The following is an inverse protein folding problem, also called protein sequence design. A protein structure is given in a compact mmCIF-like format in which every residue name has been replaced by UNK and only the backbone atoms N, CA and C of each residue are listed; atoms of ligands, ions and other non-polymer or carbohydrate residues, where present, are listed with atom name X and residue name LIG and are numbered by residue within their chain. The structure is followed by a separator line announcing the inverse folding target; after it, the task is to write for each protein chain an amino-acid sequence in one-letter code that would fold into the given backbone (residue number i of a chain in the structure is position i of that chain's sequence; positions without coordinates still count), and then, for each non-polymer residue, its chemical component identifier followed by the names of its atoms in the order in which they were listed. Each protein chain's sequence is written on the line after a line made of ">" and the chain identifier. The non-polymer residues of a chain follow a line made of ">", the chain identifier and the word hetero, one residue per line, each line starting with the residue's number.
data_IF_012099964660
#
_entry.id   IF_012099964660
#
_cell.length_a   1.000
_cell.length_b   1.000
_cell.length_c   1.000
_cell.angle_alpha   90.00
_cell.angle_beta   90.00
_cell.angle_gamma   90.00
#
_symmetry.space_group_name_H-M   'P 1'
#
loop_
_entity.id
_entity.type
_entity.pdbx_description
1 polymer ?
#
# COMPACT_ATOMS: atom_id res chain seq x y z
N UNK A 1 39.80 23.02 -1.82
CA UNK A 1 40.50 22.24 -0.50
C UNK A 1 38.67 21.83 -0.17
N UNK A 2 38.17 20.49 -0.38
CA UNK A 2 37.08 19.87 0.24
C UNK A 2 37.40 19.06 1.01
N UNK A 3 36.64 19.43 2.36
CA UNK A 3 36.90 18.99 3.37
C UNK A 3 36.22 17.25 3.64
N UNK A 4 36.95 16.27 3.54
CA UNK A 4 35.91 15.28 4.10
C UNK A 4 35.92 14.91 5.55
N UNK A 5 34.27 14.37 5.79
CA UNK A 5 33.92 14.46 6.85
C UNK A 5 34.01 12.56 7.32
N UNK A 6 34.82 12.06 8.14
CA UNK A 6 34.76 10.69 8.24
C UNK A 6 33.69 10.44 9.94
N UNK A 7 32.79 10.17 9.23
CA UNK A 7 32.18 9.72 10.75
C UNK A 7 32.70 8.27 10.81
N UNK A 8 33.38 7.76 12.10
CA UNK A 8 33.63 6.66 12.67
C UNK A 8 32.32 6.13 13.89
N UNK A 9 31.81 5.10 14.04
CA UNK A 9 30.86 4.58 14.98
C UNK A 9 32.24 3.17 15.42
N UNK A 10 32.25 3.39 16.75
CA UNK A 10 32.84 2.47 17.84
C UNK A 10 31.89 1.22 18.04
N UNK A 11 32.07 -0.32 18.02
CA UNK A 11 31.04 -1.02 18.49
C UNK A 11 32.06 -1.74 19.45
N UNK A 12 30.94 -1.87 20.33
CA UNK A 12 31.09 -2.49 21.88
C UNK A 12 30.61 -4.12 21.46
N UNK A 13 32.15 -4.80 22.06
CA UNK A 13 31.91 -6.06 21.62
C UNK A 13 31.07 -6.93 22.83
N UNK A 14 30.36 -8.27 22.25
CA UNK A 14 30.41 -9.68 23.15
C UNK A 14 30.24 -11.17 22.20
N UNK A 15 30.07 -11.80 22.59
CA UNK A 15 30.58 -13.08 22.16
C UNK A 15 30.03 -14.21 21.27
N UNK A 16 31.25 -14.83 20.85
CA UNK A 16 31.35 -15.99 20.02
C UNK A 16 30.85 -17.02 20.41
N UNK A 17 29.62 -18.10 18.84
CA UNK A 17 29.34 -19.42 18.52
C UNK A 17 28.35 -19.55 18.22
N UNK A 18 28.97 -19.70 16.48
CA UNK A 18 28.36 -21.01 15.65
C UNK A 18 29.01 -20.55 14.27
N UNK A 19 29.68 -21.78 14.17
CA UNK A 19 30.05 -22.31 12.14
C UNK A 19 30.03 -22.04 11.07
N UNK A 20 30.61 -21.92 10.30
CA UNK A 20 30.79 -21.87 8.67
C UNK A 20 29.97 -22.80 7.46
N UNK A 21 28.96 -22.55 6.54
CA UNK A 21 28.74 -23.28 5.92
C UNK A 21 28.97 -22.90 4.50
N UNK A 22 29.38 -23.24 2.90
CA UNK A 22 30.53 -23.39 1.75
C UNK A 22 30.01 -22.94 0.96
N UNK A 23 30.78 -22.51 -0.70
CA UNK A 23 29.92 -22.14 -1.77
C UNK A 23 29.51 -22.63 -2.88
N UNK A 24 28.77 -22.13 -3.56
CA UNK A 24 28.62 -22.25 -4.86
C UNK A 24 27.73 -22.37 -5.62
N UNK A 25 26.94 -21.10 -6.38
CA UNK A 25 26.20 -21.45 -7.81
C UNK A 25 26.27 -19.74 -8.27
N UNK A 26 26.60 -19.41 -9.63
CA UNK A 26 26.73 -18.01 -10.02
C UNK A 26 25.24 -17.64 -10.48
N UNK A 27 24.87 -16.51 -10.21
CA UNK A 27 23.43 -16.14 -10.27
C UNK A 27 23.97 -14.71 -11.34
N UNK A 28 22.69 -14.69 -12.63
CA UNK A 28 23.29 -14.29 -13.92
C UNK A 28 23.30 -12.37 -13.51
N UNK A 29 23.73 -12.27 -14.49
CA UNK A 29 24.69 -10.44 -14.62
C UNK A 29 23.23 -9.95 -15.46
N UNK A 30 21.52 -9.17 -14.43
CA UNK A 30 21.06 -8.40 -15.21
C UNK A 30 21.95 -6.58 -15.16
N UNK A 31 22.17 -6.41 -16.52
CA UNK A 31 22.67 -4.90 -16.76
C UNK A 31 21.67 -4.05 -16.59
N UNK A 32 21.99 -3.44 -15.52
CA UNK A 32 20.96 -2.09 -15.32
C UNK A 32 21.90 -0.86 -15.81
N UNK A 33 21.23 -0.15 -16.84
CA UNK A 33 21.88 1.17 -17.57
C UNK A 33 21.73 2.50 -16.04
N UNK A 34 22.66 3.00 -15.84
CA UNK A 34 22.85 4.28 -14.80
C UNK A 34 22.62 5.46 -15.76
N UNK A 35 21.42 6.09 -15.26
CA UNK A 35 20.83 7.81 -15.82
C UNK A 35 22.09 8.29 -14.09
N UNK A 36 22.92 9.36 -14.86
CA UNK A 36 22.82 10.36 -13.66
C UNK A 36 22.29 11.80 -14.40
N UNK A 37 21.44 12.31 -13.66
CA UNK A 37 21.29 13.79 -13.75
C UNK A 37 22.20 14.64 -13.39
N UNK A 38 22.61 15.26 -14.07
CA UNK A 38 22.79 16.66 -14.13
C UNK A 38 24.33 16.79 -14.97
N UNK A 39 24.52 17.49 -16.53
CA UNK A 39 25.56 18.36 -16.75
C UNK A 39 27.03 17.45 -17.00
N UNK A 40 27.09 16.81 -18.31
CA UNK A 40 28.27 16.95 -18.93
C UNK A 40 28.60 15.83 -20.10
N UNK A 41 28.59 16.29 -21.27
CA UNK A 41 27.61 15.07 -22.42
C UNK A 41 28.91 14.07 -22.64
N UNK A 42 28.91 12.69 -21.90
CA UNK A 42 29.41 11.56 -22.65
C UNK A 42 29.27 10.48 -21.77
N UNK A 43 29.35 9.58 -22.36
CA UNK A 43 29.20 8.07 -21.83
C UNK A 43 30.83 7.16 -21.37
N UNK A 44 30.98 7.25 -20.05
CA UNK A 44 32.14 6.74 -19.53
C UNK A 44 32.17 5.19 -19.61
N UNK A 45 33.37 4.99 -20.43
CA UNK A 45 33.81 3.56 -21.29
C UNK A 45 34.30 2.51 -19.59
N UNK A 46 33.60 1.71 -18.89
CA UNK A 46 33.77 0.83 -17.74
C UNK A 46 34.32 -0.77 -18.10
N UNK A 47 35.24 -0.79 -17.68
CA UNK A 47 36.28 -1.88 -17.75
C UNK A 47 36.07 -2.77 -16.45
N UNK A 48 35.52 -4.31 -16.31
CA UNK A 48 35.70 -4.98 -15.28
C UNK A 48 36.98 -5.35 -15.02
N UNK A 49 37.47 -5.30 -13.59
CA UNK A 49 38.97 -5.43 -12.93
C UNK A 49 38.97 -6.73 -12.16
N UNK A 50 37.56 -7.48 -12.00
CA UNK A 50 37.29 -8.49 -11.20
C UNK A 50 37.09 -8.41 -9.60
N UNK A 51 37.29 -9.05 -9.04
CA UNK A 51 36.24 -8.60 -7.42
C UNK A 51 37.04 -8.98 -6.54
N UNK A 52 36.90 -8.18 -5.42
CA UNK A 52 37.59 -7.64 -4.05
C UNK A 52 36.58 -7.81 -3.04
N UNK A 53 37.24 -8.60 -1.79
CA UNK A 53 36.68 -8.65 -0.34
C UNK A 53 36.39 -7.13 0.25
N UNK A 54 35.30 -6.95 0.78
CA UNK A 54 35.42 -5.88 2.00
C UNK A 54 34.85 -6.10 3.00
N UNK A 55 35.32 -6.27 4.50
CA UNK A 55 34.59 -6.80 5.85
C UNK A 55 33.97 -5.38 6.26
N UNK A 56 32.59 -6.87 6.30
CA UNK A 56 31.65 -5.66 6.75
C UNK A 56 31.23 -6.38 8.24
N UNK A 57 31.53 -6.04 9.12
CA UNK A 57 31.43 -6.81 10.43
C UNK A 57 32.22 -8.29 10.33
N UNK A 58 31.37 -9.32 10.63
CA UNK A 58 32.09 -10.70 10.35
C UNK A 58 32.07 -11.46 9.16
N UNK A 59 31.46 -10.67 8.25
CA UNK A 59 31.32 -11.53 7.07
C UNK A 59 32.89 -10.58 6.20
N UNK A 60 33.06 -11.62 5.01
CA UNK A 60 33.77 -10.94 4.17
C UNK A 60 32.81 -11.20 2.99
N UNK A 61 32.77 -9.65 2.07
CA UNK A 61 31.64 -9.54 1.23
C UNK A 61 32.49 -9.18 0.12
N UNK A 62 31.94 -9.86 -1.07
CA UNK A 62 32.46 -9.67 -2.81
C UNK A 62 32.32 -8.52 -3.18
N UNK A 63 32.76 -7.87 -3.82
CA UNK A 63 32.78 -6.17 -4.38
C UNK A 63 33.69 -6.29 -5.53
N UNK A 64 32.84 -6.03 -6.81
CA UNK A 64 33.34 -5.90 -8.13
C UNK A 64 33.68 -4.58 -8.93
N UNK A 65 34.84 -4.16 -8.67
CA UNK A 65 35.50 -3.09 -9.16
C UNK A 65 35.33 -3.19 -11.00
N UNK A 66 35.17 -1.72 -10.92
CA UNK A 66 35.34 -0.67 -12.41
C UNK A 66 36.14 0.12 -12.27
N UNK A 67 36.48 0.11 -13.41
CA UNK A 67 37.63 0.78 -13.93
C UNK A 67 36.84 2.20 -14.82
N UNK A 68 36.14 2.87 -14.95
CA UNK A 68 35.69 3.54 -15.48
C UNK A 68 37.05 5.06 -16.35
N UNK A 69 36.59 5.34 -17.18
CA UNK A 69 37.41 6.61 -18.19
C UNK A 69 36.98 7.39 -18.95
N UNK A 70 37.04 8.59 -19.13
CA UNK A 70 36.28 9.79 -19.61
C UNK A 70 37.39 10.09 -20.54
N UNK A 71 37.48 9.82 -22.11
CA UNK A 71 39.08 10.89 -22.89
C UNK A 71 39.76 11.73 -22.37
N UNK A 72 40.85 11.53 -21.79
CA UNK A 72 41.60 12.28 -21.52
C UNK A 72 41.36 13.17 -20.11
N UNK A 73 41.09 12.45 -19.03
CA UNK A 73 40.76 13.39 -17.49
C UNK A 73 41.07 12.12 -16.91
N UNK A 74 41.70 12.52 -15.40
CA UNK A 74 42.39 11.45 -14.37
C UNK A 74 41.25 10.81 -14.02
N UNK A 75 41.73 9.13 -13.77
CA UNK A 75 40.92 8.45 -13.24
C UNK A 75 40.61 8.56 -12.06
N UNK A 76 38.99 8.23 -11.62
CA UNK A 76 38.58 8.30 -10.36
C UNK A 76 37.87 6.68 -10.31
N UNK A 77 38.43 6.39 -9.52
CA UNK A 77 37.72 4.72 -9.33
C UNK A 77 36.77 4.65 -8.72
N UNK A 78 36.24 3.50 -8.87
CA UNK A 78 34.42 3.65 -8.21
C UNK A 78 34.39 1.88 -7.80
N UNK A 79 33.95 2.03 -6.60
CA UNK A 79 33.49 1.05 -6.11
C UNK A 79 32.05 0.38 -5.90
N UNK A 80 31.36 -0.37 -6.61
CA UNK A 80 30.05 -0.77 -6.35
C UNK A 80 30.08 -1.83 -5.64
N UNK A 81 29.46 -1.33 -4.41
CA UNK A 81 28.90 -2.31 -2.87
C UNK A 81 27.53 -3.20 -3.57
N UNK A 82 27.68 -4.57 -4.16
CA UNK A 82 26.39 -4.91 -4.28
C UNK A 82 25.90 -6.04 -3.11
N UNK A 83 25.27 -5.02 -1.88
CA UNK A 83 24.59 -5.07 -1.32
C UNK A 83 23.60 -5.76 -1.73
N UNK A 84 23.37 -7.62 -1.97
CA UNK A 84 22.30 -7.99 -2.22
C UNK A 84 21.93 -8.44 -0.96
N UNK A 85 21.26 -7.56 -0.04
CA UNK A 85 19.75 -7.69 1.03
C UNK A 85 19.18 -9.16 0.80
N UNK A 86 19.28 -10.12 0.68
CA UNK A 86 18.22 -11.29 0.76
C UNK A 86 17.51 -10.74 2.31
N UNK A 87 16.39 -10.15 1.63
CA UNK A 87 15.16 -9.46 2.38
C UNK A 87 15.37 -8.07 2.17
N UNK A 88 15.29 -7.49 0.84
CA UNK A 88 14.09 -6.04 0.41
C UNK A 88 12.87 -6.36 0.54
N UNK A 89 12.51 -6.59 1.85
CA UNK A 89 11.06 -6.01 1.79
C UNK A 89 10.79 -4.67 1.10
N UNK A 90 10.67 -5.15 -0.02
CA UNK A 90 9.92 -3.32 -0.93
C UNK A 90 9.37 -3.28 0.41
N UNK A 91 8.87 -2.11 0.32
CA UNK A 91 7.86 -1.69 1.21
C UNK A 91 6.57 -1.37 0.86
N UNK A 92 5.83 -2.46 1.75
CA UNK A 92 4.72 -3.14 0.91
C UNK A 92 3.96 -1.91 0.29
N UNK A 93 3.71 -2.01 -0.96
CA UNK A 93 2.77 -1.15 -2.12
C UNK A 93 1.48 -1.01 -0.77
N UNK A 94 1.04 0.63 -0.73
CA UNK A 94 0.34 0.79 -0.34
C UNK A 94 -1.30 -0.13 -1.17
N UNK A 95 -1.75 -1.15 -0.42
CA UNK A 95 -2.40 -2.42 -0.96
C UNK A 95 -3.99 -1.67 -0.06
N UNK A 96 -5.00 -1.45 -1.51
CA UNK A 96 -6.72 -0.95 -0.76
C UNK A 96 -6.76 -2.07 0.17
N UNK A 97 -6.72 -1.98 1.34
CA UNK A 97 -7.22 -2.35 2.66
C UNK A 97 -8.60 -2.03 3.11
N UNK A 98 -9.38 -3.04 3.69
CA UNK A 98 -10.53 -2.35 4.28
C UNK A 98 -11.45 -2.88 3.87
N UNK A 99 -13.04 -2.67 4.38
CA UNK A 99 -14.08 -3.30 3.89
C UNK A 99 -14.70 -3.44 2.68
N UNK A 100 -15.05 -4.30 2.16
CA UNK A 100 -16.17 -4.52 0.58
C UNK A 100 -17.57 -4.37 1.10
N UNK A 101 -18.11 -3.43 0.75
CA UNK A 101 -19.51 -3.18 0.92
C UNK A 101 -20.64 -2.98 -0.20
N UNK A 102 -21.75 -4.16 0.70
CA UNK A 102 -22.54 -4.10 -0.52
C UNK A 102 -23.08 -2.81 -0.81
N UNK A 103 -23.66 -2.53 -2.29
CA UNK A 103 -23.74 -0.98 -2.49
C UNK A 103 -25.48 -1.57 -2.61
N UNK A 104 -26.01 -1.18 -1.58
CA UNK A 104 -27.99 -1.31 -1.53
C UNK A 104 -28.35 -0.32 -1.31
N UNK A 105 -29.75 -0.14 -2.10
CA UNK A 105 -31.08 1.22 -1.81
C UNK A 105 -31.07 1.37 -0.66
N UNK A 106 -31.49 2.60 -0.98
CA UNK A 106 -31.90 3.19 0.65
C UNK A 106 -33.14 2.86 1.77
N UNK A 107 -33.26 1.04 1.28
CA UNK A 107 -34.42 0.86 2.03
C UNK A 107 -33.88 -0.69 2.55
N UNK A 108 -32.39 -0.87 2.63
CA UNK A 108 -31.95 -1.70 3.23
C UNK A 108 -31.75 -1.69 4.62
N UNK A 109 -31.70 -2.64 6.06
CA UNK A 109 -32.52 -2.83 7.45
C UNK A 109 -30.83 -2.39 7.80
N UNK A 110 -29.64 -3.06 6.81
CA UNK A 110 -28.42 -2.96 7.42
C UNK A 110 -27.27 -2.51 6.44
N UNK A 111 -26.30 -1.90 6.76
CA UNK A 111 -25.22 -1.64 5.51
C UNK A 111 -24.48 -2.72 5.37
N UNK A 112 -24.60 -3.81 4.49
CA UNK A 112 -23.91 -4.67 3.59
C UNK A 112 -22.54 -5.15 3.66
N UNK A 113 -21.95 -5.87 4.16
CA UNK A 113 -20.16 -6.11 4.11
C UNK A 113 -20.05 -7.66 4.12
N UNK A 114 -18.63 -7.86 2.94
CA UNK A 114 -18.15 -9.14 2.85
C UNK A 114 -17.80 -9.27 4.25
N UNK A 115 -17.94 -10.43 5.11
CA UNK A 115 -17.15 -11.15 6.21
C UNK A 115 -16.69 -12.36 6.33
N UNK A 116 -16.26 -12.49 7.37
CA UNK A 116 -15.89 -14.10 7.35
C UNK A 116 -16.60 -14.57 8.96
N UNK A 117 -17.82 -16.02 8.48
CA UNK A 117 -17.71 -16.89 9.28
C UNK A 117 -16.50 -17.51 10.11
N UNK A 118 -16.60 -18.00 11.58
CA UNK A 118 -15.83 -18.80 12.02
C UNK A 118 -16.33 -20.58 11.51
N UNK A 119 -15.65 -20.93 10.44
CA UNK A 119 -15.63 -22.08 9.95
C UNK A 119 -14.21 -22.26 9.42
N UNK A 120 -14.33 -23.96 8.89
CA UNK A 120 -12.79 -24.73 8.35
C UNK A 120 -13.09 -25.24 7.04
N UNK A 121 -12.79 -24.74 5.94
CA UNK A 121 -12.40 -23.20 5.51
C UNK A 121 -13.26 -22.03 5.93
N UNK A 122 -12.68 -20.45 6.70
CA UNK A 122 -13.40 -19.70 7.17
C UNK A 122 -14.15 -19.52 5.51
N UNK A 123 -16.07 -19.45 6.22
CA UNK A 123 -16.74 -19.28 4.90
C UNK A 123 -16.61 -17.74 4.64
N UNK A 124 -17.01 -17.34 3.61
CA UNK A 124 -17.54 -16.25 3.53
C UNK A 124 -18.50 -15.61 3.42
N UNK A 125 -18.93 -14.40 4.11
CA UNK A 125 -20.31 -14.42 4.52
C UNK A 125 -20.61 -12.99 4.14
N UNK A 126 -22.32 -12.18 3.99
CA UNK A 126 -22.62 -11.00 4.09
C UNK A 126 -22.88 -10.81 5.35
N UNK A 127 -22.28 -9.85 6.02
CA UNK A 127 -22.73 -9.43 7.40
C UNK A 127 -23.02 -8.10 7.48
N UNK A 128 -23.14 -7.77 9.04
CA UNK A 128 -23.64 -5.96 9.44
C UNK A 128 -21.93 -5.60 9.23
N UNK A 129 -22.03 -4.44 8.25
CA UNK A 129 -20.82 -3.80 8.02
C UNK A 129 -20.24 -3.05 9.81
N UNK A 130 -19.43 -3.68 10.01
CA UNK A 130 -18.97 -2.75 11.45
C UNK A 130 -17.11 -2.64 11.01
N UNK A 131 -16.86 -2.33 10.05
CA UNK A 131 -15.19 -1.75 9.89
C UNK A 131 -14.26 -2.29 10.39
N UNK A 132 -14.21 -2.70 11.94
CA UNK A 132 -13.04 -2.73 12.93
C UNK A 132 -13.29 -4.30 13.28
N UNK A 133 -13.93 -5.20 11.84
CA UNK A 133 -13.91 -6.55 12.78
C UNK A 133 -12.75 -6.90 11.94
N UNK A 134 -12.41 -7.44 12.38
CA UNK A 134 -11.22 -8.19 12.08
C UNK A 134 -11.44 -9.37 10.30
N UNK A 135 -12.65 -9.83 10.72
CA UNK A 135 -13.38 -10.61 9.55
C UNK A 135 -13.99 -10.11 8.67
N UNK A 136 -13.88 -8.57 8.25
CA UNK A 136 -14.21 -7.77 7.66
C UNK A 136 -13.38 -7.11 6.63
N UNK A 137 -11.61 -7.17 7.35
CA UNK A 137 -10.77 -6.42 6.64
C UNK A 137 -10.23 -7.32 5.34
N UNK A 138 -10.57 -6.56 3.85
CA UNK A 138 -9.72 -7.38 2.70
C UNK A 138 -8.87 -6.00 2.02
N UNK A 139 -8.09 -6.86 1.69
CA UNK A 139 -6.61 -6.10 1.19
C UNK A 139 -6.65 -6.21 -0.28
N UNK A 140 -6.70 -5.49 -1.75
CA UNK A 140 -6.64 -6.14 -2.76
C UNK A 140 -5.22 -6.13 -3.36
N UNK A 141 -4.52 -7.02 -3.85
CA UNK A 141 -2.91 -7.53 -4.38
C UNK A 141 -3.20 -7.02 -5.89
N UNK A 142 -2.18 -6.65 -5.98
CA UNK A 142 -1.66 -6.34 -7.61
C UNK A 142 -1.93 -7.79 -8.81
N UNK A 143 -1.60 -9.06 -7.83
CA UNK A 143 -2.01 -10.50 -8.51
C UNK A 143 -3.34 -10.59 -8.47
N UNK A 144 -4.26 -9.58 -8.54
CA UNK A 144 -5.69 -9.54 -8.38
C UNK A 144 -6.28 -10.98 -7.71
N UNK A 145 -5.39 -10.98 -6.49
CA UNK A 145 -6.24 -11.75 -5.21
C UNK A 145 -6.87 -11.16 -3.84
N UNK A 146 -8.19 -11.20 -3.75
CA UNK A 146 -8.37 -10.47 -2.79
C UNK A 146 -7.89 -11.38 -1.44
N UNK A 147 -7.23 -10.79 -0.39
CA UNK A 147 -6.78 -11.16 1.17
C UNK A 147 -7.65 -10.76 1.78
N UNK A 148 -8.05 -11.69 2.70
CA UNK A 148 -8.27 -12.02 4.42
C UNK A 148 -6.86 -10.95 5.40
N UNK A 149 -7.02 -10.75 6.61
CA UNK A 149 -5.93 -10.26 7.71
C UNK A 149 -5.15 -11.58 8.05
N UNK A 150 -5.19 -12.70 7.69
CA UNK A 150 -4.67 -13.74 7.49
C UNK A 150 -3.59 -14.57 7.00
N UNK A 151 -3.77 -13.65 5.32
CA UNK A 151 -3.37 -13.66 4.71
C UNK A 151 -3.95 -14.71 3.40
N UNK A 152 -4.50 -15.31 3.78
CA UNK A 152 -5.87 -16.26 2.94
C UNK A 152 -6.61 -15.33 1.91
N UNK A 153 -6.94 -15.67 0.48
CA UNK A 153 -7.46 -15.66 -0.47
C UNK A 153 -9.47 -16.30 -0.63
N UNK A 154 -9.80 -14.69 -0.94
CA UNK A 154 -10.83 -15.11 -1.27
C UNK A 154 -10.99 -16.10 -2.41
N UNK A 155 -11.46 -17.21 -2.36
CA UNK A 155 -11.41 -18.19 -2.70
C UNK A 155 -13.30 -18.94 -3.48
N UNK A 156 -13.45 -19.33 -4.53
CA UNK A 156 -14.42 -20.28 -4.67
C UNK A 156 -14.28 -21.85 -4.66
N UNK A 157 -15.35 -21.77 -3.50
CA UNK A 157 -15.10 -23.01 -2.61
C UNK A 157 -14.49 -24.81 -3.80
N UNK A 158 -13.71 -25.11 -3.79
CA UNK A 158 -13.16 -26.29 -4.90
C UNK A 158 -13.09 -26.33 -5.91
N UNK A 159 -12.91 -24.89 -6.64
CA UNK A 159 -13.42 -24.20 -8.29
C UNK A 159 -14.24 -24.77 -8.65
N UNK A 160 -15.30 -24.55 -8.22
CA UNK A 160 -16.75 -24.47 -8.38
C UNK A 160 -17.16 -23.79 -9.81
N UNK A 161 -17.79 -23.98 -10.55
CA UNK A 161 -18.09 -23.12 -11.64
C UNK A 161 -19.47 -22.80 -11.63
N UNK A 162 -20.25 -23.57 -11.02
CA UNK A 162 -21.90 -23.55 -10.80
C UNK A 162 -22.84 -22.47 -10.42
N UNK A 163 -23.71 -22.28 -10.48
CA UNK A 163 -24.38 -20.44 -9.87
C UNK A 163 -24.78 -21.42 -8.37
N UNK A 164 -24.16 -20.57 -7.08
CA UNK A 164 -24.85 -21.19 -6.14
C UNK A 164 -23.30 -21.97 -5.41
N UNK A 165 -22.44 -21.71 -5.96
CA UNK A 165 -20.99 -21.96 -5.45
C UNK A 165 -20.61 -21.57 -4.93
N UNK A 166 -19.90 -21.66 -3.16
CA UNK A 166 -19.47 -21.36 -2.20
C UNK A 166 -18.56 -20.24 -2.04
N UNK A 167 -18.82 -19.18 -1.52
CA UNK A 167 -17.15 -18.40 -1.36
C UNK A 167 -16.61 -18.73 0.07
N UNK A 168 -15.59 -18.84 0.33
CA UNK A 168 -14.43 -19.17 1.36
C UNK A 168 -13.18 -18.49 1.19
N UNK A 169 -12.47 -18.33 2.08
CA UNK A 169 -10.92 -17.92 2.74
C UNK A 169 -10.15 -19.69 2.35
N UNK A 170 -9.20 -19.18 1.15
CA UNK A 170 -8.19 -20.36 1.50
C UNK A 170 -6.49 -20.29 1.18
N UNK A 171 -5.69 -20.92 1.01
CA UNK A 171 -4.18 -20.83 1.28
C UNK A 171 -4.01 -20.13 -0.52
N UNK A 172 -3.55 -19.04 -0.61
CA UNK A 172 -2.63 -18.14 -1.45
C UNK A 172 -2.14 -19.05 -3.17
N UNK A 173 -2.64 -19.32 -4.23
CA UNK A 173 -2.01 -19.33 -4.88
C UNK A 173 -2.51 -18.76 -6.11
N UNK A 174 -1.63 -18.03 -6.90
CA UNK A 174 -2.17 -17.06 -7.86
C UNK A 174 -2.14 -17.67 -9.34
N UNK A 175 -1.55 -18.85 -9.51
CA UNK A 175 -1.66 -20.05 -10.59
C UNK A 175 -3.59 -20.11 -10.19
N UNK A 176 -4.48 -20.56 -9.60
CA UNK A 176 -5.96 -20.74 -9.21
C UNK A 176 -6.59 -19.78 -9.61
N UNK A 177 -7.20 -20.53 -10.76
CA UNK A 177 -8.04 -18.89 -11.56
C UNK A 177 -9.59 -19.24 -10.56
N UNK A 178 -9.73 -19.72 -9.19
CA UNK A 178 -11.02 -20.10 -8.72
C UNK A 178 -10.67 -18.62 -7.65
N UNK A 179 -9.25 -18.13 -7.31
CA UNK A 179 -8.91 -16.95 -6.47
C UNK A 179 -8.51 -15.70 -6.98
N UNK A 180 -8.60 -15.44 -8.77
CA UNK A 180 -8.68 -14.55 -9.48
C UNK A 180 -10.37 -13.86 -9.19
N UNK A 181 -9.95 -12.03 -8.91
CA UNK A 181 -11.14 -11.28 -9.21
C UNK A 181 -10.87 -10.03 -9.33
N UNK A 182 -11.84 -9.73 -9.86
CA UNK A 182 -11.91 -8.85 -10.95
C UNK A 182 -13.27 -7.47 -10.75
N UNK A 183 -13.42 -6.17 -10.50
CA UNK A 183 -14.22 -5.67 -10.39
C UNK A 183 -14.50 -5.36 -12.07
N UNK A 184 -15.58 -5.03 -12.29
CA UNK A 184 -16.49 -4.44 -13.58
C UNK A 184 -16.74 -3.01 -13.73
N UNK A 185 -17.02 -2.79 -14.75
CA UNK A 185 -17.46 -1.35 -14.70
C UNK A 185 -18.70 -0.54 -13.90
N UNK A 186 -19.65 -1.49 -13.65
CA UNK A 186 -21.10 -1.99 -13.13
C UNK A 186 -20.77 -2.25 -11.63
N UNK A 187 -19.42 -2.11 -10.86
CA UNK A 187 -18.74 -2.21 -9.73
C UNK A 187 -19.30 -3.99 -9.27
N UNK A 188 -19.72 -4.68 -9.87
CA UNK A 188 -19.48 -6.32 -9.42
C UNK A 188 -18.25 -6.90 -9.41
N UNK A 189 -18.22 -7.65 -8.58
CA UNK A 189 -16.92 -8.42 -8.07
C UNK A 189 -16.84 -9.48 -8.81
N UNK A 190 -16.15 -9.73 -9.71
CA UNK A 190 -16.30 -11.00 -11.20
C UNK A 190 -15.43 -12.15 -11.04
N UNK A 191 -15.55 -13.17 -10.68
CA UNK A 191 -14.27 -14.07 -11.07
C UNK A 191 -14.27 -14.35 -12.41
N UNK A 192 -12.79 -13.50 -13.09
CA UNK A 192 -12.79 -13.54 -14.87
C UNK A 192 -12.93 -14.84 -15.91
N UNK A 193 -12.67 -16.25 -14.47
CA UNK A 193 -12.77 -17.55 -14.97
C UNK A 193 -13.58 -18.33 -15.60
N UNK A 194 -14.93 -17.76 -14.81
CA UNK A 194 -16.07 -18.03 -14.81
C UNK A 194 -17.18 -16.97 -15.77
N UNK A 195 -16.96 -15.55 -15.13
CA UNK A 195 -17.27 -14.38 -15.66
C UNK A 195 -18.70 -14.20 -14.76
N UNK A 196 -18.89 -15.36 -13.66
CA UNK A 196 -19.85 -14.99 -12.51
C UNK A 196 -19.31 -14.28 -11.38
N UNK A 197 -20.56 -13.67 -10.61
CA UNK A 197 -20.41 -12.61 -9.54
C UNK A 197 -20.46 -12.93 -8.34
N UNK A 198 -19.81 -12.27 -7.33
CA UNK A 198 -19.98 -12.34 -5.84
C UNK A 198 -21.24 -11.82 -5.54
N UNK A 199 -22.57 -12.72 -5.20
CA UNK A 199 -23.66 -12.60 -4.90
C UNK A 199 -24.33 -12.97 -3.51
N UNK A 200 -25.10 -11.87 -2.67
CA UNK A 200 -25.87 -12.20 -2.03
C UNK A 200 -26.82 -12.70 -1.83
N UNK A 201 -27.34 -14.03 -2.26
CA UNK A 201 -28.62 -14.68 -1.99
C UNK A 201 -29.60 -14.65 -1.35
N UNK A 202 -29.31 -13.28 -0.22
CA UNK A 202 -30.65 -13.21 0.72
C UNK A 202 -31.05 -11.30 -0.02
N UNK A 203 -30.22 -11.16 -0.85
CA UNK A 203 -30.70 -9.72 -1.47
C UNK A 203 -30.52 -8.65 -0.29
N UNK A 204 -29.35 -8.64 0.33
CA UNK A 204 -29.20 -7.86 1.78
C UNK A 204 -30.41 -7.62 2.55
N UNK A 205 -31.38 -8.58 2.73
CA UNK A 205 -32.38 -8.74 3.49
C UNK A 205 -32.12 -9.02 4.97
N UNK A 206 -30.91 -10.11 5.24
CA UNK A 206 -30.60 -10.72 6.24
C UNK A 206 -29.31 -10.66 6.31
N UNK A 207 -28.69 -10.43 7.25
CA UNK A 207 -26.94 -10.51 7.66
C UNK A 207 -26.71 -11.86 8.07
N UNK A 208 -25.42 -12.27 8.13
CA UNK A 208 -24.61 -13.89 8.24
C UNK A 208 -25.40 -14.97 7.19
N UNK A 209 -25.15 -14.18 6.16
CA UNK A 209 -25.28 -15.16 4.89
C UNK A 209 -24.33 -15.76 4.44
N UNK A 210 -24.23 -16.93 3.72
CA UNK A 210 -22.71 -16.93 3.33
C UNK A 210 -23.05 -16.87 1.59
N UNK A 211 -22.07 -16.27 1.02
CA UNK A 211 -21.85 -15.32 -0.03
C UNK A 211 -21.23 -16.46 -1.19
N UNK A 212 -22.45 -16.29 -2.83
CA UNK A 212 -21.99 -17.17 -3.74
C UNK A 212 -21.76 -16.69 -4.56
N UNK A 213 -21.15 -17.33 -6.00
CA UNK A 213 -20.95 -17.12 -6.90
C UNK A 213 -22.02 -17.43 -8.02
N UNK A 214 -22.96 -16.26 -8.60
CA UNK A 214 -23.90 -16.35 -9.34
C UNK A 214 -23.71 -15.63 -10.86
N UNK A 215 -24.18 -16.11 -11.51
CA UNK A 215 -24.06 -15.57 -12.82
C UNK A 215 -24.90 -13.90 -12.86
N UNK A 216 -23.86 -12.88 -13.52
CA UNK A 216 -23.79 -11.76 -13.00
C UNK A 216 -24.75 -10.96 -13.78
N UNK A 217 -25.61 -10.23 -12.76
CA UNK A 217 -26.84 -9.73 -13.07
C UNK A 217 -26.90 -8.16 -13.09
N UNK A 218 -27.78 -7.30 -13.72
CA UNK A 218 -28.05 -6.10 -13.16
C UNK A 218 -28.97 -6.00 -12.05
N UNK A 219 -28.20 -6.33 -10.62
CA UNK A 219 -28.77 -6.16 -9.20
C UNK A 219 -27.74 -5.51 -8.38
N UNK A 220 -28.21 -4.98 -7.45
CA UNK A 220 -27.65 -4.37 -6.24
C UNK A 220 -27.30 -5.29 -5.74
N UNK A 221 -27.46 -6.62 -5.01
CA UNK A 221 -26.73 -7.52 -4.22
C UNK A 221 -25.78 -8.18 -5.01
N UNK A 222 -25.12 -7.72 -6.19
CA UNK A 222 -24.24 -8.06 -6.48
C UNK A 222 -23.11 -7.06 -6.95
N UNK A 223 -23.48 -5.93 -6.14
CA UNK A 223 -22.59 -4.58 -6.50
C UNK A 223 -22.05 -4.77 -5.45
N UNK A 224 -20.49 -4.21 -5.32
CA UNK A 224 -19.41 -3.83 -4.21
C UNK A 224 -18.54 -2.89 -4.70
N UNK A 225 -18.89 -1.88 -3.53
CA UNK A 225 -17.95 -1.09 -2.94
C UNK A 225 -16.28 -1.77 -2.70
N UNK A 226 -15.16 -1.42 -3.76
CA UNK A 226 -13.50 -1.88 -3.12
C UNK A 226 -13.89 -1.22 -1.70
N UNK A 227 -12.79 -1.57 -1.09
CA UNK A 227 -11.73 -0.96 -0.08
C UNK A 227 -11.58 0.43 -0.28
N UNK A 228 -12.56 1.36 -0.36
CA UNK A 228 -12.55 2.71 -1.02
C UNK A 228 -13.14 3.55 0.40
N UNK A 229 -13.74 3.10 1.10
CA UNK A 229 -13.81 3.78 2.75
C UNK A 229 -12.77 2.85 3.47
N UNK A 230 -12.04 3.60 4.75
CA UNK A 230 -11.16 3.54 5.11
C UNK A 230 -10.56 4.01 6.04
N UNK A 231 -9.85 4.11 7.01
CA UNK A 231 -8.46 5.23 7.67
C UNK A 231 -7.46 5.21 6.83
N UNK A 232 -6.71 6.82 7.01
CA UNK A 232 -5.23 6.83 6.74
C UNK A 232 -4.69 6.62 8.21
N UNK A 233 -4.20 5.30 7.84
CA UNK A 233 -3.27 5.06 8.72
C UNK A 233 -1.23 5.53 8.67
N UNK A 234 -0.78 6.06 9.89
CA UNK A 234 0.81 6.68 9.52
C UNK A 234 1.17 5.86 9.78
N UNK A 235 2.46 5.22 9.27
CA UNK A 235 3.87 4.72 9.55
C UNK A 235 4.52 5.13 10.42
N UNK A 236 4.14 6.11 11.38
CA UNK A 236 4.66 6.70 12.58
C UNK A 236 4.46 5.57 13.85
N UNK A 237 5.10 5.08 14.82
CA UNK A 237 4.99 4.18 15.78
C UNK A 237 4.07 4.70 16.56
N UNK A 238 2.93 3.51 17.09
CA UNK A 238 2.22 4.18 18.14
C UNK A 238 0.03 4.56 17.43
N UNK A 239 -0.20 4.14 16.08
CA UNK A 239 -1.45 3.61 15.98
C UNK A 239 -1.97 5.22 15.59
N UNK A 240 -1.35 5.45 14.67
CA UNK A 240 -1.61 7.23 14.07
C UNK A 240 -3.45 7.17 12.94
N UNK A 241 -3.88 7.33 13.20
CA UNK A 241 -5.02 7.81 11.58
C UNK A 241 -5.38 9.09 11.52
N UNK A 242 -5.39 9.27 10.10
CA UNK A 242 -5.75 11.16 10.06
C UNK A 242 -7.00 10.87 10.43
N UNK A 243 -7.14 12.01 11.22
CA UNK A 243 -8.59 12.26 11.80
C UNK A 243 -9.28 13.72 10.93
N UNK A 244 -10.38 14.15 11.55
CA UNK A 244 -11.23 15.21 10.87
C UNK A 244 -11.92 15.91 12.28
N UNK A 245 -11.45 17.15 12.75
CA UNK A 245 -11.83 17.63 13.75
C UNK A 245 -12.70 18.63 14.02
N UNK A 246 -13.55 19.05 14.52
CA UNK A 246 -14.41 19.72 14.17
C UNK A 246 -14.14 20.89 13.99
N UNK A 247 -13.05 21.54 13.98
CA UNK A 247 -12.79 22.89 12.92
C UNK A 247 -12.26 22.35 11.38
N UNK A 248 -12.99 21.37 11.13
CA UNK A 248 -12.45 20.89 9.98
C UNK A 248 -11.07 20.49 9.27
N UNK A 249 -9.84 20.56 10.36
CA UNK A 249 -8.88 20.52 10.36
C UNK A 249 -8.22 18.65 10.42
N UNK A 250 -7.46 18.09 9.50
CA UNK A 250 -6.99 16.61 9.18
C UNK A 250 -5.70 16.97 10.22
N UNK A 251 -6.18 16.25 10.77
CA UNK A 251 -4.67 16.17 12.27
C UNK A 251 -4.66 14.68 12.61
N UNK A 252 -3.76 14.13 13.25
CA UNK A 252 -3.05 13.06 13.75
C UNK A 252 -4.58 12.72 14.86
N UNK A 253 -5.08 11.31 14.85
CA UNK A 253 -5.61 11.27 16.33
C UNK A 253 -4.93 9.57 16.50
N UNK A 254 -5.32 8.99 17.79
CA UNK A 254 -5.34 7.24 17.81
C UNK A 254 -6.08 6.68 16.61
N UNK A 255 -5.80 5.64 16.02
CA UNK A 255 -6.87 4.69 15.13
C UNK A 255 -8.11 4.21 15.60
N UNK A 256 -9.21 4.55 15.67
CA UNK A 256 -10.31 4.17 16.22
C UNK A 256 -11.51 3.68 14.58
N UNK A 257 -10.88 2.47 13.96
CA UNK A 257 -11.61 2.18 12.83
C UNK A 257 -12.48 1.92 13.04
N UNK A 258 -13.03 2.08 11.88
CA UNK A 258 -14.61 2.80 11.58
C UNK A 258 -15.51 3.93 11.96
N UNK A 259 -14.08 4.93 12.88
CA UNK A 259 -15.37 5.48 13.52
C UNK A 259 -14.82 6.92 12.40
N UNK A 260 -15.98 7.42 12.32
CA UNK A 260 -17.13 8.35 10.58
C UNK A 260 -15.75 9.30 10.81
N UNK A 261 -15.46 10.26 12.22
CA UNK A 261 -14.25 11.44 11.66
C UNK A 261 -12.79 10.75 11.64
N UNK A 262 -12.71 9.15 11.26
CA UNK A 262 -11.68 8.69 11.02
C UNK A 262 -11.07 8.31 9.41
N UNK A 263 -12.55 8.16 9.24
CA UNK A 263 -13.22 6.84 7.50
C UNK A 263 -12.91 8.36 6.34
N UNK A 264 -12.15 7.70 5.36
CA UNK A 264 -12.24 8.73 4.65
C UNK A 264 -12.42 8.36 2.95
N UNK A 265 -12.43 7.92 2.24
CA UNK A 265 -12.95 7.85 0.68
C UNK A 265 -12.58 8.34 -0.32
N UNK A 266 -11.68 7.36 -0.99
CA UNK A 266 -10.80 7.26 -1.94
C UNK A 266 -10.92 6.92 -3.71
N UNK A 267 -11.08 8.28 -4.31
CA UNK A 267 -11.83 8.35 -5.65
C UNK A 267 -10.58 8.31 -6.91
N UNK A 268 -10.85 7.50 -8.11
CA UNK A 268 -10.03 7.55 -9.07
C UNK A 268 -9.64 8.86 -9.45
N UNK A 269 -10.50 10.49 -9.63
CA UNK A 269 -9.84 11.59 -9.92
C UNK A 269 -9.16 11.98 -8.62
N UNK A 270 -8.67 11.28 -7.73
CA UNK A 270 -7.74 11.90 -6.62
C UNK A 270 -8.72 12.79 -5.45
N UNK A 271 -9.62 12.07 -5.73
CA UNK A 271 -10.28 13.39 -4.44
C UNK A 271 -10.35 12.12 -3.09
N UNK A 272 -9.47 12.67 -1.93
CA UNK A 272 -9.70 12.37 -0.52
C UNK A 272 -10.74 12.24 0.08
N UNK A 273 -12.51 11.88 0.79
CA UNK A 273 -13.11 12.80 0.98
C UNK A 273 -13.50 12.06 2.17
N UNK A 274 -13.61 12.99 2.91
CA UNK A 274 -14.22 12.35 4.71
C UNK A 274 -15.70 11.73 4.53
N UNK A 275 -16.38 11.50 5.84
CA UNK A 275 -18.05 11.05 5.93
C UNK A 275 -18.68 12.17 5.59
N UNK A 276 -18.20 13.65 5.57
CA UNK A 276 -19.08 14.94 5.11
C UNK A 276 -19.38 15.10 4.45
N UNK A 277 -18.42 14.18 3.24
CA UNK A 277 -18.49 14.90 1.79
C UNK A 277 -17.74 15.62 1.59
N UNK A 278 -16.39 16.32 2.11
CA UNK A 278 -15.48 17.46 2.17
C UNK A 278 -14.23 16.25 1.71
N UNK A 279 -13.50 17.37 0.77
CA UNK A 279 -12.46 16.47 0.40
C UNK A 279 -10.63 17.66 1.50
N UNK A 280 -10.13 16.29 1.22
CA UNK A 280 -8.95 16.62 1.93
C UNK A 280 -8.12 17.82 0.94
N UNK A 281 -7.50 19.10 1.56
CA UNK A 281 -7.70 20.53 1.05
C UNK A 281 -6.22 21.11 1.46
N UNK A 282 -5.51 21.26 0.47
CA UNK A 282 -4.12 22.07 0.86
C UNK A 282 -4.98 23.11 1.11
N UNK A 283 -4.54 23.92 2.12
CA UNK A 283 -4.90 25.44 2.35
C UNK A 283 -4.69 26.35 1.12
N UNK A 284 -5.82 27.09 0.79
CA UNK A 284 -5.94 28.32 -0.18
C UNK A 284 -4.82 27.73 -1.36
N UNK A 285 -4.62 26.40 -1.63
CA UNK A 285 -3.96 26.35 -2.61
C UNK A 285 -2.21 26.46 -2.79
N UNK A 286 -2.23 26.59 -1.38
CA UNK A 286 -0.62 27.44 -0.89
C UNK A 286 0.28 25.88 -1.28
N UNK A 287 1.39 26.09 -2.21
CA UNK A 287 2.47 24.89 -3.19
C UNK A 287 3.41 25.08 -1.99
N UNK A 288 4.08 26.05 -0.91
CA UNK A 288 5.30 26.01 -0.35
C UNK A 288 4.97 24.64 1.25
N UNK A 289 6.16 24.49 1.25
CA UNK A 289 6.83 23.39 2.27
C UNK A 289 5.72 23.95 3.77
N UNK A 290 5.19 23.48 4.62
CA UNK A 290 4.59 23.62 5.26
C UNK A 290 2.88 24.31 5.58
N UNK A 291 2.38 24.42 4.57
CA UNK A 291 1.21 24.86 4.26
C UNK A 291 0.43 23.75 4.67
N UNK A 292 -0.48 24.05 5.16
CA UNK A 292 -1.52 23.34 6.44
C UNK A 292 -2.09 22.70 5.16
N UNK A 293 -3.24 21.75 5.67
CA UNK A 293 -3.59 20.80 5.22
C UNK A 293 -5.00 20.19 6.31
N UNK A 294 -6.28 20.64 5.34
CA UNK A 294 -7.61 20.42 6.32
C UNK A 294 -8.62 19.70 5.66
N UNK A 295 -10.06 19.53 5.65
CA UNK A 295 -11.11 19.59 4.84
C UNK A 295 -11.38 20.61 4.41
N UNK A 296 -12.05 20.41 2.90
CA UNK A 296 -13.13 21.50 2.80
C UNK A 296 -14.17 21.27 1.65
N UNK A 297 -15.32 22.04 1.32
CA UNK A 297 -15.86 21.21 0.36
C UNK A 297 -15.56 21.20 -0.77
N UNK A 298 -15.64 20.06 -1.77
CA UNK A 298 -14.96 19.91 -3.13
C UNK A 298 -15.40 20.68 -4.34
N UNK A 299 -14.58 21.17 -4.96
CA UNK A 299 -14.73 22.25 -5.81
C UNK A 299 -13.85 21.53 -7.34
N UNK A 300 -13.35 20.33 -7.47
CA UNK A 300 -12.58 19.74 -8.49
C UNK A 300 -11.38 20.55 -8.55
N UNK A 301 -10.55 21.41 -7.70
CA UNK A 301 -9.55 21.97 -7.56
C UNK A 301 -7.99 21.15 -7.58
N UNK A 302 -6.97 21.73 -8.26
CA UNK A 302 -5.90 20.28 -7.87
C UNK A 302 -5.05 20.59 -6.62
N UNK A 303 -5.40 21.49 -5.66
CA UNK A 303 -4.91 21.79 -3.92
C UNK A 303 -6.03 20.12 -3.04
N UNK A 304 -7.08 20.23 -4.02
CA UNK A 304 -8.11 18.93 -3.02
C UNK A 304 -7.86 16.99 -3.91
N UNK A 305 -6.75 17.17 -4.63
CA UNK A 305 -6.36 16.54 -5.37
C UNK A 305 -5.01 15.51 -4.70
N UNK A 306 -5.31 14.38 -4.70
CA UNK A 306 -4.40 13.45 -4.18
C UNK A 306 -3.84 11.99 -4.85
N UNK A 307 -3.20 11.98 -5.31
CA UNK A 307 -2.21 10.99 -6.23
C UNK A 307 -1.72 9.88 -5.24
N UNK A 308 -2.20 8.91 -4.89
CA UNK A 308 -2.43 7.57 -4.32
C UNK A 308 -0.09 6.94 -4.77
N UNK A 309 0.94 7.25 -3.80
CA UNK A 309 2.26 6.64 -4.34
C UNK A 309 2.61 5.53 -3.35
N UNK A 310 3.64 4.96 -3.82
CA UNK A 310 4.10 4.07 -3.20
C UNK A 310 4.43 4.22 -1.82
N UNK A 311 4.70 5.53 -1.43
CA UNK A 311 5.28 6.34 0.15
C UNK A 311 3.81 7.19 0.66
N UNK A 312 2.96 7.14 0.27
CA UNK A 312 1.90 8.13 0.91
C UNK A 312 0.98 8.71 -0.23
N UNK A 313 0.46 10.00 0.00
CA UNK A 313 -0.41 10.73 -0.52
C UNK A 313 0.37 11.80 -1.31
N UNK A 314 0.60 12.03 -2.39
CA UNK A 314 0.93 13.11 -3.25
C UNK A 314 -0.09 13.96 -3.64
N UNK A 315 -0.11 15.36 -3.42
CA UNK A 315 -0.43 16.49 -4.45
C UNK A 315 -0.19 16.98 -5.58
N UNK A 316 -0.75 16.49 -6.51
CA UNK A 316 0.22 17.35 -8.09
C UNK A 316 0.24 18.65 -8.23
N UNK A 317 -0.62 19.47 -7.86
CA UNK A 317 -0.32 20.77 -8.08
C UNK A 317 0.83 21.29 -7.40
N UNK A 318 1.18 20.56 -5.89
CA UNK A 318 2.41 21.39 -5.85
C UNK A 318 3.24 20.25 -5.72
N UNK A 319 3.25 19.15 -5.76
CA UNK A 319 4.61 17.98 -5.91
C UNK A 319 4.89 17.32 -4.78
N UNK A 320 4.20 17.88 -3.50
CA UNK A 320 4.24 17.89 -2.19
C UNK A 320 4.03 16.50 -1.46
N UNK A 321 4.21 16.15 -0.31
CA UNK A 321 3.83 14.79 0.27
C UNK A 321 2.47 15.33 1.18
N UNK A 322 1.43 14.14 1.76
CA UNK A 322 1.24 14.39 3.10
C UNK A 322 1.85 14.32 4.07
N UNK A 323 2.27 15.04 5.00
CA UNK A 323 3.48 14.99 6.11
C UNK A 323 2.69 15.14 7.77
N UNK A 324 3.12 14.86 8.58
CA UNK A 324 2.97 15.31 10.12
C UNK A 324 3.70 16.53 10.38
N UNK A 325 2.83 17.21 10.72
CA UNK A 325 3.67 18.39 10.98
C UNK A 325 4.90 17.93 12.19
N UNK A 326 6.06 18.49 11.61
CA UNK A 326 7.15 17.76 12.67
C UNK A 326 7.40 17.41 12.70
N UNK A 327 6.64 16.22 12.48
CA UNK A 327 7.03 14.35 12.81
C UNK A 327 6.46 14.20 14.05
N UNK A 328 5.67 15.00 14.78
CA UNK A 328 5.06 14.56 16.17
C UNK A 328 4.11 14.24 16.36
N UNK A 329 4.23 13.17 17.49
CA UNK A 329 3.52 12.29 17.61
C UNK A 329 2.19 12.42 18.80
N UNK A 330 1.22 13.27 18.98
CA UNK A 330 0.10 13.02 19.76
C UNK A 330 -1.03 13.45 18.70
N UNK A 331 -1.95 13.06 19.89
CA UNK A 331 -3.29 13.84 19.55
C UNK A 331 -3.35 15.31 18.73
N UNK A 332 -4.62 15.74 17.55
CA UNK A 332 -4.65 17.23 17.45
C UNK A 332 -3.27 17.71 16.67
N UNK A 333 -2.57 16.98 16.41
CA UNK A 333 -1.36 17.60 15.65
C UNK A 333 -1.82 17.57 13.92
N UNK A 334 -1.49 18.59 13.32
CA UNK A 334 -1.99 19.34 11.85
C UNK A 334 -0.93 18.60 11.25
N UNK A 335 -1.62 18.11 9.70
CA UNK A 335 -1.16 17.55 8.53
C UNK A 335 -0.36 18.95 7.37
N UNK A 336 0.46 18.89 7.10
CA UNK A 336 1.28 19.82 5.94
C UNK A 336 1.51 19.22 4.91
N UNK A 337 1.75 19.98 3.83
CA UNK A 337 2.34 19.57 2.77
C UNK A 337 3.70 19.78 3.17
N UNK A 338 4.68 19.32 2.11
CA UNK A 338 6.11 18.68 2.74
C UNK A 338 6.89 18.04 1.33
N UNK A 339 8.06 18.62 0.84
CA UNK A 339 8.81 17.76 -0.26
C UNK A 339 9.01 16.25 0.12
N UNK A 340 8.64 15.54 -0.65
CA UNK A 340 8.89 14.18 -0.61
C UNK A 340 10.34 13.88 -0.44
N UNK A 341 10.23 13.50 0.92
CA UNK A 341 11.60 12.13 1.07
C UNK A 341 11.43 11.07 1.69
N UNK A 342 10.26 10.51 1.80
CA UNK A 342 10.10 9.11 2.27
C UNK A 342 10.19 8.98 3.43
N UNK A 343 10.55 9.49 4.09
CA UNK A 343 10.40 9.10 5.99
C UNK A 343 9.02 8.85 6.24
N UNK A 344 8.67 8.39 7.67
CA UNK A 344 7.90 7.55 8.16
C UNK A 344 6.64 8.23 8.29
N UNK A 345 6.99 9.58 8.50
CA UNK A 345 5.85 10.94 8.46
C UNK A 345 4.95 11.42 7.11
N UNK A 346 5.31 10.74 6.00
CA UNK A 346 5.08 11.10 5.20
C UNK A 346 4.10 10.03 4.29
N UNK A 347 4.41 8.65 4.99
CA UNK A 347 3.88 7.25 4.67
C UNK A 347 2.25 6.91 5.46
N UNK A 348 1.51 7.02 4.38
CA UNK A 348 0.61 6.93 4.79
C UNK A 348 -0.10 5.23 4.39
N UNK A 349 -0.62 4.62 5.22
CA UNK A 349 -1.39 3.21 4.14
C UNK A 349 -2.86 3.75 4.88
N UNK A 350 -3.75 3.16 3.65
CA UNK A 350 -5.26 3.33 3.06
C UNK A 350 -5.77 1.67 4.02
N UNK A 351 -6.56 2.06 4.97
CA UNK A 351 -7.08 0.60 6.24
C UNK A 351 -8.14 0.31 5.83
#
# INVERSE_FOLDING_TARGET
>A
MGLLLVAGLLAAAAPAGASPQTPNEPLAAGAFSLYTEETYGGKPQCTDRGQNYVRYGWRNRAVTGYQCELAGQNTIMYWRLHVLIEGTTVSPAILPTGAIYGQAEEDISFEPCLGLANASPPMVIIDVCNGASPGQRWTWMPNHTVRNQNGQCLDVQYGNTGNGSRLVTWACDAAKPNQIWDYDDSGRLVNPATGKCVDDPSHFTSPNRQAELWACIDADWQRWDPPRRGELESAMPGNWCVQVTGDHEATLGKCAYGAANQTWQLFANGDVIDTEGRCLDVYKAGTANGTKVLTWPCKDQPNQKWELTPTGLRNPASGRCLDIYKSILRPDVGLEIWDCHGTQNQRWTYL
#
